data_IF_816300148968
#
_entry.id   IF_816300148968
#
_cell.length_a   1.000
_cell.length_b   1.000
_cell.length_c   1.000
_cell.angle_alpha   90.00
_cell.angle_beta   90.00
_cell.angle_gamma   90.00
#
_symmetry.space_group_name_H-M   'P 1'
#
loop_
_entity.id
_entity.type
_entity.pdbx_description
1 polymer ?
#
# COMPACT_ATOMS: atom_id res chain seq x y z
N UNK A 1 -0.60 19.53 30.80
CA UNK A 1 -1.35 20.22 30.30
C UNK A 1 -2.65 21.14 31.45
N UNK A 2 -3.39 20.30 32.06
CA UNK A 2 -3.74 20.34 33.74
C UNK A 2 -3.06 21.63 34.66
N UNK A 3 -1.73 20.58 34.84
CA UNK A 3 -0.68 21.25 35.64
C UNK A 3 -0.23 22.92 35.55
N UNK A 4 -0.14 23.19 33.80
CA UNK A 4 0.09 24.70 33.80
C UNK A 4 -0.74 25.88 33.87
N UNK A 5 -2.13 24.91 33.58
CA UNK A 5 -3.10 25.98 33.50
C UNK A 5 -3.31 26.16 35.42
N UNK A 6 -3.30 25.38 36.51
CA UNK A 6 -3.30 25.55 37.49
C UNK A 6 -2.09 26.06 38.26
N UNK A 7 -0.91 25.99 37.95
CA UNK A 7 0.31 26.72 37.97
C UNK A 7 0.05 28.07 37.91
N UNK A 8 -0.27 28.68 36.52
CA UNK A 8 -1.06 29.69 36.18
C UNK A 8 -1.91 30.63 36.76
N UNK A 9 -3.09 30.07 37.22
CA UNK A 9 -3.92 29.68 38.21
C UNK A 9 -3.66 30.33 39.42
N UNK A 10 -2.60 29.24 39.85
CA UNK A 10 -2.50 29.64 41.30
C UNK A 10 -1.33 31.27 41.36
N UNK A 11 -0.70 32.11 40.54
CA UNK A 11 -0.06 32.55 39.87
C UNK A 11 -0.24 33.81 39.90
N UNK A 12 -1.51 33.64 39.39
CA UNK A 12 -2.83 35.02 39.29
C UNK A 12 -3.23 35.20 40.51
N UNK A 13 -3.59 34.35 41.18
CA UNK A 13 -3.96 34.25 42.86
C UNK A 13 -3.57 34.69 43.64
N UNK A 14 -1.77 34.33 43.60
CA UNK A 14 -1.11 34.95 44.41
C UNK A 14 -1.02 36.30 44.38
N UNK A 15 -0.46 36.98 42.99
CA UNK A 15 -0.51 37.82 42.76
C UNK A 15 -1.75 38.98 42.90
N UNK A 16 -3.23 38.52 42.97
CA UNK A 16 -4.56 39.39 43.48
C UNK A 16 -4.73 39.47 44.62
N UNK A 17 -4.10 38.02 45.61
CA UNK A 17 -4.10 38.32 46.96
C UNK A 17 -2.75 39.10 48.28
N UNK A 18 -2.00 39.35 47.19
CA UNK A 18 -0.39 40.37 47.14
C UNK A 18 -1.40 41.87 47.20
N UNK A 19 -2.26 41.62 46.04
CA UNK A 19 -2.57 43.41 46.13
C UNK A 19 -3.78 43.83 46.76
N UNK A 20 -4.51 42.62 47.19
CA UNK A 20 -5.39 43.00 48.47
C UNK A 20 -5.23 43.26 49.81
N UNK A 21 -3.75 42.59 50.05
CA UNK A 21 -3.43 42.99 51.24
C UNK A 21 -2.03 44.04 51.49
N UNK A 22 -1.59 44.75 50.02
CA UNK A 22 -1.03 45.91 49.83
C UNK A 22 -1.68 47.16 49.41
N UNK A 23 -0.78 48.39 49.80
CA UNK A 23 -1.68 49.60 49.78
C UNK A 23 -0.78 49.63 48.68
N UNK A 24 0.08 49.29 47.84
CA UNK A 24 1.07 49.56 46.76
C UNK A 24 0.14 49.50 45.35
N UNK A 25 0.25 49.69 43.81
CA UNK A 25 -0.51 49.37 42.50
C UNK A 25 0.88 48.21 41.93
N UNK A 26 1.56 48.02 42.46
CA UNK A 26 2.66 47.44 41.62
C UNK A 26 1.96 45.89 41.56
N UNK A 27 1.84 44.81 42.22
CA UNK A 27 0.79 43.82 42.23
C UNK A 27 -0.12 44.10 41.29
N UNK A 28 -0.58 44.65 41.40
CA UNK A 28 -1.92 44.81 40.06
C UNK A 28 -1.30 45.30 38.72
N UNK A 29 -0.12 45.80 38.49
CA UNK A 29 0.32 45.83 37.37
C UNK A 29 0.89 44.65 36.93
N UNK A 30 1.28 43.84 37.96
CA UNK A 30 1.90 42.37 37.31
C UNK A 30 1.29 41.45 37.21
N UNK A 31 -0.28 41.39 37.54
CA UNK A 31 -1.37 40.88 37.49
C UNK A 31 -1.98 41.59 36.23
N UNK A 32 -1.99 42.23 35.95
CA UNK A 32 -2.60 42.44 34.69
C UNK A 32 -1.56 42.66 33.56
N UNK A 33 -0.31 43.12 33.23
CA UNK A 33 0.90 42.29 32.75
C UNK A 33 0.38 40.89 32.46
N UNK A 34 0.95 39.79 33.34
CA UNK A 34 0.36 38.87 33.02
C UNK A 34 -0.38 38.22 32.10
N UNK A 35 -1.92 38.86 32.37
CA UNK A 35 -3.35 38.87 31.77
C UNK A 35 -3.09 39.06 30.15
N UNK A 36 -2.54 40.08 29.93
CA UNK A 36 -2.43 40.67 28.66
C UNK A 36 -1.10 39.90 27.61
N UNK A 37 -0.12 39.65 28.94
CA UNK A 37 1.01 38.53 28.13
C UNK A 37 0.35 37.11 27.53
N UNK A 38 -0.39 36.32 28.51
CA UNK A 38 -1.06 35.48 28.27
C UNK A 38 -2.39 35.52 27.04
N UNK A 39 -2.95 36.73 26.85
CA UNK A 39 -3.77 37.27 25.79
C UNK A 39 -3.06 37.07 24.25
N UNK A 40 -2.24 38.02 24.50
CA UNK A 40 -1.02 38.11 23.16
C UNK A 40 -0.39 37.33 23.03
N UNK A 41 0.11 36.17 23.59
CA UNK A 41 0.92 34.49 23.74
C UNK A 41 -0.25 34.20 22.79
N UNK A 42 -1.35 33.69 23.18
CA UNK A 42 -2.78 33.11 22.81
C UNK A 42 -3.20 33.39 21.15
N UNK A 43 -3.29 35.15 21.03
CA UNK A 43 -3.07 35.94 19.68
C UNK A 43 -1.91 35.23 19.17
N UNK A 44 -0.82 35.53 19.08
CA UNK A 44 0.07 34.85 18.32
C UNK A 44 0.38 33.53 18.25
N UNK A 45 0.12 32.51 18.97
CA UNK A 45 0.15 30.76 18.65
C UNK A 45 -1.23 31.18 17.44
N UNK A 46 -2.30 31.43 17.91
CA UNK A 46 -3.32 31.39 17.03
C UNK A 46 -3.36 31.70 15.73
N UNK A 47 -3.17 33.19 15.34
CA UNK A 47 -1.89 33.76 14.30
C UNK A 47 -1.53 32.74 13.33
N UNK A 48 -0.06 32.27 14.25
CA UNK A 48 1.14 31.38 13.61
C UNK A 48 0.88 30.14 13.33
N UNK A 49 -0.60 29.37 14.02
CA UNK A 49 -0.84 27.71 13.58
C UNK A 49 -1.52 28.08 12.01
N UNK A 50 -2.24 29.14 11.68
CA UNK A 50 -2.51 29.25 10.28
C UNK A 50 -1.02 29.26 8.91
N UNK A 51 0.25 28.96 9.67
CA UNK A 51 1.43 29.03 8.74
C UNK A 51 2.45 28.16 8.44
N UNK A 52 1.93 26.99 9.60
CA UNK A 52 1.87 26.05 9.53
C UNK A 52 1.68 25.12 8.17
N UNK A 53 2.56 24.23 7.41
CA UNK A 53 2.86 23.18 6.63
C UNK A 53 3.67 22.25 7.25
N UNK A 54 2.47 20.72 6.83
CA UNK A 54 2.82 19.46 7.45
C UNK A 54 3.83 18.89 6.26
N UNK A 55 4.78 18.01 6.55
CA UNK A 55 5.02 17.40 5.15
C UNK A 55 5.21 15.79 5.74
N UNK A 56 5.03 14.80 5.03
CA UNK A 56 5.49 13.41 5.53
C UNK A 56 6.06 12.73 4.25
N UNK A 57 7.40 12.08 4.80
CA UNK A 57 8.54 11.31 4.21
C UNK A 57 8.64 10.27 4.51
N UNK A 58 8.40 9.23 4.05
CA UNK A 58 9.08 7.54 3.86
C UNK A 58 9.62 6.79 3.04
N UNK A 59 10.17 5.47 3.15
CA UNK A 59 11.08 5.36 2.53
C UNK A 59 9.94 4.16 1.43
N UNK A 60 10.40 4.14 0.14
CA UNK A 60 9.22 3.70 -0.88
C UNK A 60 9.12 1.99 -0.79
N UNK A 61 10.10 1.14 0.00
CA UNK A 61 10.10 0.02 0.47
C UNK A 61 10.76 -0.32 1.37
N UNK A 62 10.35 -1.00 2.40
CA UNK A 62 11.68 -1.75 3.44
C UNK A 62 11.70 -3.10 3.75
N UNK A 63 12.16 -3.80 4.03
CA UNK A 63 13.05 -5.24 3.94
C UNK A 63 11.61 -5.67 5.66
N UNK A 64 11.05 -6.72 5.72
CA UNK A 64 10.32 -7.42 6.92
C UNK A 64 11.92 -7.53 7.93
N UNK A 65 10.95 -7.11 8.97
CA UNK A 65 11.99 -7.38 10.27
C UNK A 65 12.72 -5.67 10.75
N UNK A 66 12.98 -4.95 9.38
CA UNK A 66 13.61 -3.28 9.61
C UNK A 66 12.79 -2.62 9.90
N UNK A 67 13.03 -1.27 10.83
CA UNK A 67 12.82 -0.62 11.04
C UNK A 67 12.64 1.10 10.10
N UNK A 68 10.96 0.78 9.78
CA UNK A 68 10.86 1.84 9.10
C UNK A 68 10.61 3.33 9.73
N UNK A 69 11.39 4.19 9.09
CA UNK A 69 11.99 5.67 9.28
C UNK A 69 10.91 6.73 8.52
N UNK A 70 10.50 7.63 9.67
CA UNK A 70 8.83 8.39 8.97
C UNK A 70 9.89 9.62 9.16
N UNK A 71 10.26 10.61 8.92
CA UNK A 71 10.27 12.08 8.81
C UNK A 71 9.41 12.49 8.46
N UNK A 72 8.91 13.51 9.84
CA UNK A 72 7.74 14.58 9.95
C UNK A 72 8.35 15.65 9.72
N UNK A 73 8.08 16.51 8.79
CA UNK A 73 8.78 17.83 8.30
C UNK A 73 7.93 19.24 8.76
N UNK A 74 7.97 20.00 9.90
CA UNK A 74 7.36 21.20 10.08
C UNK A 74 7.59 22.22 8.96
N UNK A 75 7.08 22.95 8.47
CA UNK A 75 7.59 24.32 7.68
C UNK A 75 6.89 25.22 8.32
N UNK A 76 7.42 26.62 9.03
CA UNK A 76 7.06 27.64 9.07
C UNK A 76 7.24 28.88 9.02
N UNK A 77 6.14 28.90 8.06
CA UNK A 77 6.07 30.32 7.09
C UNK A 77 5.55 31.61 7.83
N UNK A 78 5.34 31.80 9.19
CA UNK A 78 5.57 32.62 9.69
C UNK A 78 6.69 33.75 10.62
N UNK A 79 6.14 34.88 11.04
CA UNK A 79 7.57 35.22 11.97
C UNK A 79 7.60 34.83 13.15
N UNK A 80 6.59 34.42 13.69
CA UNK A 80 6.58 33.87 15.29
C UNK A 80 6.64 31.90 15.39
N UNK A 81 7.61 32.13 15.79
CA UNK A 81 8.44 30.69 16.70
C UNK A 81 7.20 29.88 17.44
N UNK A 82 6.76 29.15 17.23
CA UNK A 82 5.59 27.71 18.43
C UNK A 82 6.70 27.18 18.79
N UNK A 83 6.61 27.08 20.16
CA UNK A 83 7.71 26.51 20.92
C UNK A 83 7.42 24.59 20.84
N UNK A 84 6.12 24.75 21.25
CA UNK A 84 5.62 23.16 21.35
C UNK A 84 4.24 22.91 20.52
N UNK A 85 4.82 21.83 19.34
CA UNK A 85 3.98 21.29 18.91
C UNK A 85 3.86 19.62 19.12
N UNK A 86 2.29 19.25 19.29
CA UNK A 86 2.14 17.73 19.36
C UNK A 86 1.65 17.19 18.37
N UNK A 87 2.56 15.99 17.40
CA UNK A 87 2.14 15.79 16.68
C UNK A 87 2.07 14.04 16.33
N UNK A 88 0.66 13.66 16.02
CA UNK A 88 0.51 11.94 16.14
C UNK A 88 1.13 11.71 14.97
N UNK A 89 1.72 10.69 14.98
CA UNK A 89 1.90 9.89 13.57
C UNK A 89 1.29 8.29 13.84
N UNK A 90 0.81 7.84 12.45
CA UNK A 90 -0.02 6.65 13.24
C UNK A 90 0.46 5.61 11.68
N UNK A 91 0.46 4.82 11.65
CA UNK A 91 0.70 3.87 11.01
C UNK A 91 -0.26 2.64 10.85
N UNK A 92 -0.44 2.40 10.10
CA UNK A 92 -1.80 1.07 9.78
C UNK A 92 -1.34 0.55 8.60
N UNK A 93 -1.45 -0.94 8.81
CA UNK A 93 -0.89 -2.02 7.62
C UNK A 93 -1.93 -2.19 6.98
N UNK A 94 -2.26 -1.74 5.63
CA UNK A 94 -3.43 -2.08 5.18
C UNK A 94 -3.96 -3.69 4.81
N UNK A 95 -3.06 -4.58 4.59
CA UNK A 95 -3.31 -6.01 4.75
C UNK A 95 -4.00 -6.52 5.78
N UNK A 96 -3.50 -6.15 6.81
CA UNK A 96 -3.70 -7.08 8.45
C UNK A 96 -4.47 -6.15 8.99
N UNK A 97 -4.64 -4.71 8.87
CA UNK A 97 -5.30 -3.64 9.49
C UNK A 97 -5.01 -3.35 11.04
N UNK A 98 -3.89 -3.53 11.56
CA UNK A 98 -2.81 -3.66 12.90
C UNK A 98 -2.77 -1.87 12.50
N UNK A 99 -2.68 -1.16 13.72
CA UNK A 99 -2.45 0.21 14.17
C UNK A 99 -1.56 0.23 14.91
N UNK A 100 -0.49 1.30 14.56
CA UNK A 100 0.29 2.21 15.41
C UNK A 100 0.31 3.69 15.61
N UNK A 101 0.16 3.82 16.68
CA UNK A 101 0.84 5.57 16.77
C UNK A 101 1.68 5.83 17.80
N UNK A 102 2.78 6.94 17.22
CA UNK A 102 3.66 7.30 17.97
C UNK A 102 3.20 9.12 18.10
N UNK A 103 3.51 9.81 19.15
CA UNK A 103 3.27 11.24 19.54
C UNK A 103 5.04 11.69 19.76
N UNK A 104 4.94 12.68 19.19
CA UNK A 104 5.85 13.74 18.96
C UNK A 104 5.55 15.09 19.13
N UNK A 105 6.71 15.59 20.07
CA UNK A 105 7.30 16.86 20.13
C UNK A 105 8.35 17.34 19.68
N UNK A 106 7.33 18.68 18.66
CA UNK A 106 8.52 19.52 18.12
C UNK A 106 8.20 20.60 18.14
N UNK A 107 9.44 21.71 17.94
CA UNK A 107 9.39 23.02 18.00
C UNK A 107 8.92 23.31 16.22
N UNK A 108 8.42 25.07 16.57
CA UNK A 108 8.90 25.47 14.49
C UNK A 108 9.44 27.00 14.82
N UNK A 109 10.56 26.80 14.71
CA UNK A 109 11.16 28.71 14.78
C UNK A 109 9.96 29.27 13.24
N UNK A 110 10.31 30.57 13.61
CA UNK A 110 9.51 31.14 12.31
C UNK A 110 10.53 31.32 11.40
N UNK A 111 9.63 31.21 10.57
CA UNK A 111 10.65 31.07 8.98
C UNK A 111 11.53 30.26 8.51
N UNK A 112 11.61 28.80 9.69
CA UNK A 112 12.58 27.63 9.37
C UNK A 112 11.43 26.18 9.25
N UNK A 113 12.38 25.13 9.06
CA UNK A 113 11.84 24.18 8.59
C UNK A 113 12.51 23.07 9.25
N UNK A 114 11.65 22.40 10.46
CA UNK A 114 12.23 21.32 10.81
C UNK A 114 11.76 19.75 10.79
N UNK A 115 12.59 19.13 11.11
CA UNK A 115 12.26 17.82 10.53
C UNK A 115 12.48 16.47 11.46
N UNK A 116 11.48 16.03 12.20
CA UNK A 116 12.30 15.11 13.01
C UNK A 116 11.67 13.45 12.54
N UNK A 117 12.62 12.51 13.10
CA UNK A 117 12.01 11.22 12.84
C UNK A 117 11.47 10.57 13.74
N UNK A 118 10.56 9.52 13.32
CA UNK A 118 9.68 8.05 14.03
C UNK A 118 10.43 6.97 13.43
N UNK A 119 10.48 6.17 14.45
CA UNK A 119 10.93 4.46 13.97
C UNK A 119 9.40 3.84 14.21
N UNK A 120 9.20 3.14 13.25
CA UNK A 120 8.18 2.10 13.46
C UNK A 120 8.90 0.36 13.75
N UNK A 121 8.98 -0.39 14.37
CA UNK A 121 9.83 -1.10 14.57
C UNK A 121 8.53 -2.60 14.72
N UNK A 122 8.96 -3.79 14.11
CA UNK A 122 7.98 -5.33 14.16
C UNK A 122 7.01 -4.82 13.78
N UNK A 123 6.81 -4.81 12.37
CA UNK A 123 6.16 -4.54 11.06
C UNK A 123 5.63 -5.60 10.38
N UNK A 124 4.73 -6.28 10.10
CA UNK A 124 4.20 -7.62 9.57
C UNK A 124 4.01 -6.92 7.62
N UNK A 125 4.55 -7.46 7.16
CA UNK A 125 4.32 -7.59 5.65
C UNK A 125 3.17 -6.74 5.20
N UNK A 126 3.00 -5.69 4.47
CA UNK A 126 1.93 -5.02 4.03
C UNK A 126 2.67 -3.85 3.38
N UNK A 127 1.43 -2.98 2.82
CA UNK A 127 1.26 -1.91 2.57
C UNK A 127 1.07 -1.29 3.74
N UNK A 128 1.97 -0.40 3.98
CA UNK A 128 1.63 0.63 5.33
C UNK A 128 1.20 2.31 5.03
N UNK A 129 0.01 2.45 5.76
CA UNK A 129 -0.32 3.70 5.45
C UNK A 129 -0.39 4.83 6.72
N UNK A 130 0.74 5.79 6.32
CA UNK A 130 1.48 6.28 7.78
C UNK A 130 0.69 7.94 7.40
N UNK A 131 0.04 8.07 8.56
CA UNK A 131 -1.13 9.45 8.48
C UNK A 131 -0.39 10.35 10.05
N UNK A 132 -1.04 11.54 10.00
CA UNK A 132 -0.95 12.52 10.39
C UNK A 132 -2.50 12.97 10.90
N UNK A 133 -3.40 12.23 11.74
CA UNK A 133 -4.67 12.34 12.11
C UNK A 133 -4.58 13.64 12.98
N UNK A 134 -4.01 14.01 13.81
CA UNK A 134 -4.22 15.18 14.68
C UNK A 134 -2.25 15.70 14.89
N UNK A 135 -2.26 17.49 14.89
CA UNK A 135 -1.48 18.09 14.97
C UNK A 135 -1.96 19.44 16.15
N UNK A 136 -1.23 19.33 17.06
CA UNK A 136 -1.74 20.37 18.16
C UNK A 136 -0.84 21.03 18.66
N UNK A 137 -0.99 22.47 18.40
CA UNK A 137 -0.19 23.82 18.29
C UNK A 137 -0.15 24.23 20.05
N UNK A 138 0.79 24.18 20.86
CA UNK A 138 0.35 24.67 22.25
C UNK A 138 1.07 26.18 22.38
N UNK A 139 0.36 26.72 23.43
CA UNK A 139 0.95 28.18 23.56
C UNK A 139 2.07 28.23 24.48
N UNK A 140 3.14 28.91 24.69
CA UNK A 140 4.34 28.84 25.55
C UNK A 140 3.80 28.80 26.89
N UNK A 141 2.33 29.52 27.78
CA UNK A 141 2.12 28.87 29.04
C UNK A 141 1.37 27.75 29.21
N UNK A 142 1.17 26.90 27.67
CA UNK A 142 0.42 26.11 28.07
C UNK A 142 -0.87 25.94 28.74
N UNK A 143 -1.63 26.96 28.65
CA UNK A 143 -2.96 27.32 28.49
C UNK A 143 -3.95 26.76 27.88
N UNK A 144 -3.60 26.83 26.42
CA UNK A 144 -4.42 26.71 25.22
C UNK A 144 -3.53 25.74 24.11
N UNK A 145 -4.35 24.93 23.41
CA UNK A 145 -4.06 24.03 22.58
C UNK A 145 -4.87 23.93 21.45
N UNK A 146 -4.44 24.45 20.26
CA UNK A 146 -4.84 24.98 18.73
C UNK A 146 -4.92 23.58 18.23
N UNK A 147 -6.03 22.47 17.62
CA UNK A 147 -6.11 21.69 16.62
C UNK A 147 -5.86 22.71 15.34
N UNK A 148 -4.78 22.08 14.47
CA UNK A 148 -4.70 22.23 12.97
C UNK A 148 -5.38 21.02 12.46
N UNK A 149 -6.16 20.47 11.74
CA UNK A 149 -6.53 19.29 10.80
C UNK A 149 -5.44 19.52 9.43
N UNK A 150 -4.51 18.83 9.11
CA UNK A 150 -3.69 18.74 8.16
C UNK A 150 -4.07 17.10 8.05
N UNK A 151 -4.48 16.93 6.49
CA UNK A 151 -4.84 15.02 6.31
C UNK A 151 -3.92 15.34 5.05
N UNK A 152 -2.45 14.76 5.73
CA UNK A 152 -1.18 14.36 5.33
C UNK A 152 -0.89 13.49 5.24
N UNK A 153 -0.84 12.30 4.16
CA UNK A 153 -0.44 11.07 4.41
C UNK A 153 0.58 10.65 3.41
N UNK A 154 1.20 9.36 3.41
CA UNK A 154 2.60 8.76 2.83
C UNK A 154 2.58 7.32 2.90
N UNK A 155 3.00 6.55 2.16
CA UNK A 155 2.88 5.29 1.75
C UNK A 155 4.47 4.67 2.21
N UNK A 156 4.47 3.17 2.72
CA UNK A 156 5.64 2.52 2.67
C UNK A 156 5.14 0.98 2.32
N UNK A 157 5.99 0.30 1.36
CA UNK A 157 5.96 -0.76 1.79
C UNK A 157 6.73 -2.25 2.26
N UNK A 158 6.50 -2.67 3.12
CA UNK A 158 7.00 -3.46 3.98
C UNK A 158 7.14 -4.96 3.02
N UNK A 159 8.25 -5.40 2.62
CA UNK A 159 8.44 -6.50 1.89
C UNK A 159 7.92 -7.80 2.31
N UNK A 160 7.16 -8.66 1.69
CA UNK A 160 6.88 -9.77 1.81
C UNK A 160 8.16 -11.15 1.84
N UNK A 161 7.92 -11.79 2.81
CA UNK A 161 9.24 -12.87 2.88
C UNK A 161 8.60 -14.03 2.28
N UNK A 162 9.29 -14.22 0.75
CA UNK A 162 8.73 -15.13 0.07
C UNK A 162 9.39 -16.71 0.17
N UNK A 163 8.31 -17.54 0.16
CA UNK A 163 8.60 -19.43 0.27
C UNK A 163 9.15 -20.12 -0.76
N UNK A 164 9.47 -21.13 -0.54
CA UNK A 164 9.96 -21.69 -1.64
C UNK A 164 8.84 -22.44 -2.25
N UNK A 165 8.57 -22.33 -3.69
CA UNK A 165 7.11 -22.93 -4.38
C UNK A 165 7.35 -23.86 -5.18
N UNK A 166 7.41 -25.09 -5.29
CA UNK A 166 7.30 -26.19 -6.68
C UNK A 166 6.31 -26.24 -7.48
N UNK A 167 6.65 -25.46 -9.00
CA UNK A 167 5.78 -26.15 -9.74
C UNK A 167 5.95 -27.10 -10.58
N UNK A 168 4.85 -27.66 -10.56
CA UNK A 168 4.83 -29.25 -11.54
C UNK A 168 3.47 -28.54 -12.71
N UNK A 169 4.28 -28.01 -13.45
CA UNK A 169 3.92 -27.69 -15.16
C UNK A 169 3.25 -29.30 -15.86
N UNK A 170 1.51 -29.44 -15.62
CA UNK A 170 1.91 -30.01 -16.62
C UNK A 170 0.96 -29.86 -18.07
N UNK A 171 1.57 -30.80 -19.24
CA UNK A 171 1.28 -30.48 -20.97
C UNK A 171 0.22 -29.48 -21.29
N UNK A 172 -0.99 -28.47 -20.63
CA UNK A 172 -1.45 -27.77 -20.59
C UNK A 172 -1.12 -26.31 -20.64
N UNK A 173 0.27 -26.38 -20.18
CA UNK A 173 0.41 -24.91 -20.25
C UNK A 173 1.57 -24.81 -21.47
N UNK A 174 0.93 -25.31 -22.95
CA UNK A 174 1.11 -24.84 -23.96
C UNK A 174 0.55 -23.58 -24.41
N UNK A 175 1.15 -22.49 -24.81
CA UNK A 175 0.24 -21.43 -25.32
C UNK A 175 -0.80 -21.68 -26.45
N UNK A 176 -1.85 -21.42 -26.41
CA UNK A 176 -3.07 -21.82 -27.03
C UNK A 176 -3.20 -21.12 -28.42
N UNK A 177 -2.76 -21.34 -29.21
CA UNK A 177 -2.89 -20.74 -30.92
C UNK A 177 -4.19 -20.49 -31.35
N UNK A 178 -5.43 -20.10 -30.61
CA UNK A 178 -6.37 -19.98 -30.83
C UNK A 178 -7.05 -18.52 -29.57
N UNK A 179 -6.17 -18.02 -29.02
CA UNK A 179 -6.30 -16.75 -28.33
C UNK A 179 -6.37 -15.57 -28.84
N UNK A 180 -7.23 -14.72 -28.49
CA UNK A 180 -7.63 -13.30 -28.84
C UNK A 180 -6.69 -12.34 -29.28
N UNK A 181 -5.62 -12.75 -28.04
CA UNK A 181 -4.99 -11.63 -27.78
C UNK A 181 -3.47 -11.93 -27.46
N UNK A 182 -2.87 -11.03 -28.15
CA UNK A 182 -1.01 -11.18 -28.68
C UNK A 182 -0.50 -10.41 -28.15
N UNK A 183 0.80 -10.47 -27.87
CA UNK A 183 1.78 -9.32 -27.33
C UNK A 183 2.47 -8.48 -28.19
N UNK A 184 2.15 -7.38 -27.62
CA UNK A 184 2.89 -5.95 -28.33
C UNK A 184 3.91 -5.81 -27.97
N UNK A 185 5.06 -6.18 -27.34
CA UNK A 185 6.48 -6.37 -26.91
C UNK A 185 7.01 -7.73 -27.35
N UNK A 186 6.67 -8.68 -28.18
CA UNK A 186 7.42 -9.64 -28.28
C UNK A 186 7.22 -10.26 -29.83
N UNK A 187 7.63 -10.83 -30.67
CA UNK A 187 7.45 -11.86 -31.34
C UNK A 187 7.20 -13.18 -31.10
N UNK A 188 6.42 -13.89 -32.25
CA UNK A 188 5.75 -15.29 -31.35
C UNK A 188 6.17 -16.48 -32.77
N UNK A 189 5.42 -17.32 -33.06
CA UNK A 189 5.22 -18.47 -33.72
C UNK A 189 3.95 -18.56 -34.42
N UNK A 190 2.98 -17.87 -34.20
CA UNK A 190 1.66 -18.04 -34.66
C UNK A 190 1.66 -17.42 -35.79
N UNK A 191 1.04 -18.31 -37.01
CA UNK A 191 0.88 -17.66 -38.44
C UNK A 191 -0.80 -17.40 -38.22
N UNK A 192 -1.47 -17.07 -37.13
CA UNK A 192 -2.72 -16.21 -37.70
C UNK A 192 -2.52 -14.93 -37.68
N UNK A 193 -1.61 -14.24 -36.82
CA UNK A 193 -1.29 -12.82 -36.86
C UNK A 193 -0.25 -12.31 -37.07
N UNK A 194 -0.18 -11.20 -37.19
CA UNK A 194 1.25 -10.33 -37.53
C UNK A 194 1.35 -8.98 -36.00
N UNK A 195 2.49 -9.88 -35.46
CA UNK A 195 3.61 -8.88 -34.99
C UNK A 195 3.49 -7.50 -35.49
N UNK A 196 4.71 -7.71 -36.34
CA UNK A 196 5.44 -6.86 -37.29
C UNK A 196 6.31 -7.19 -38.76
N UNK A 197 5.96 -6.46 -39.17
CA UNK A 197 6.77 -6.43 -40.78
C UNK A 197 7.80 -5.56 -40.72
N UNK A 198 9.03 -6.39 -40.81
CA UNK A 198 10.36 -6.30 -41.27
C UNK A 198 10.92 -6.38 -42.60
N UNK A 199 12.35 -6.06 -42.68
CA UNK A 199 12.76 -6.30 -43.63
C UNK A 199 13.86 -7.37 -43.63
N UNK A 200 13.78 -8.64 -44.79
CA UNK A 200 14.53 -9.72 -44.76
C UNK A 200 16.05 -9.83 -44.12
N UNK A 201 16.18 -10.69 -43.40
CA UNK A 201 17.67 -10.69 -42.63
C UNK A 201 18.15 -12.46 -43.21
N UNK A 202 19.28 -12.51 -43.86
CA UNK A 202 19.71 -14.22 -43.53
C UNK A 202 19.72 -14.88 -42.60
N UNK A 203 18.73 -16.22 -43.32
CA UNK A 203 18.39 -17.22 -42.00
C UNK A 203 17.05 -16.96 -41.34
N UNK A 204 15.98 -16.03 -41.81
CA UNK A 204 14.53 -15.66 -41.91
C UNK A 204 13.94 -17.07 -42.77
N UNK A 205 13.29 -17.59 -42.35
CA UNK A 205 12.41 -18.72 -42.70
C UNK A 205 11.66 -18.07 -44.83
N UNK A 206 11.73 -18.84 -45.62
CA UNK A 206 10.75 -18.19 -46.73
C UNK A 206 9.62 -17.98 -46.45
N UNK A 207 8.91 -18.95 -45.82
CA UNK A 207 7.35 -18.69 -45.50
C UNK A 207 6.87 -17.93 -44.97
N UNK A 208 7.49 -17.02 -44.24
CA UNK A 208 7.61 -16.05 -43.23
C UNK A 208 7.47 -14.42 -44.27
N UNK A 209 7.75 -14.66 -45.39
CA UNK A 209 8.08 -13.54 -46.33
C UNK A 209 6.68 -13.17 -46.78
N UNK A 210 6.25 -11.93 -47.08
CA UNK A 210 5.06 -11.18 -47.10
C UNK A 210 4.79 -10.93 -48.70
N UNK A 211 4.75 -11.57 -49.78
CA UNK A 211 5.31 -12.01 -50.98
C UNK A 211 4.17 -10.29 -51.45
N UNK A 212 2.81 -10.05 -51.57
CA UNK A 212 1.95 -9.02 -52.02
C UNK A 212 2.67 -8.19 -51.49
N UNK A 213 3.53 -7.59 -50.20
CA UNK A 213 3.95 -6.21 -49.92
C UNK A 213 5.10 -5.91 -50.63
N UNK A 214 6.68 -7.56 -50.59
CA UNK A 214 7.37 -7.58 -51.33
C UNK A 214 7.01 -7.11 -52.67
N UNK A 215 6.25 -7.41 -53.26
CA UNK A 215 6.20 -7.06 -55.03
C UNK A 215 5.59 -5.60 -54.78
N UNK A 216 5.30 -4.69 -54.05
CA UNK A 216 4.72 -3.51 -53.86
C UNK A 216 5.52 -2.19 -53.86
N UNK A 217 6.64 -2.82 -52.59
CA UNK A 217 7.70 -2.24 -51.71
C UNK A 217 8.90 -2.17 -52.50
N UNK A 218 9.28 -3.39 -53.18
CA UNK A 218 10.66 -3.92 -54.22
C UNK A 218 11.45 -4.45 -53.00
N UNK A 219 11.42 -4.51 -51.79
CA UNK A 219 12.33 -4.87 -50.80
C UNK A 219 11.82 -6.03 -50.16
N UNK A 220 12.43 -7.27 -50.02
CA UNK A 220 12.03 -8.27 -49.37
C UNK A 220 11.03 -8.66 -47.68
N UNK A 221 10.16 -8.42 -47.94
CA UNK A 221 9.39 -7.99 -46.58
C UNK A 221 8.93 -9.47 -46.17
N UNK A 222 9.25 -9.65 -44.34
CA UNK A 222 9.38 -10.58 -43.67
C UNK A 222 7.93 -10.38 -42.57
N UNK A 223 6.99 -10.88 -42.43
CA UNK A 223 5.93 -11.29 -41.27
C UNK A 223 7.02 -11.90 -40.24
N UNK A 224 7.03 -11.15 -38.97
CA UNK A 224 7.21 -11.25 -37.96
C UNK A 224 5.72 -11.95 -36.88
N UNK A 225 5.25 -13.37 -37.09
CA UNK A 225 4.22 -14.06 -36.50
C UNK A 225 4.09 -13.30 -35.02
N UNK A 226 2.76 -13.31 -34.47
CA UNK A 226 2.10 -12.88 -33.24
C UNK A 226 2.51 -13.84 -32.37
N UNK A 227 2.81 -13.11 -30.85
CA UNK A 227 2.78 -14.55 -30.12
C UNK A 227 1.70 -14.48 -28.98
N UNK A 228 0.75 -15.42 -29.01
CA UNK A 228 -0.76 -15.16 -28.39
C UNK A 228 -0.31 -15.06 -27.08
N UNK A 229 -0.76 -14.49 -26.69
CA UNK A 229 -0.95 -14.11 -25.11
C UNK A 229 -1.95 -14.54 -24.16
N UNK A 230 -1.19 -16.33 -23.81
CA UNK A 230 -2.01 -16.68 -23.21
C UNK A 230 -2.28 -16.52 -21.67
N UNK A 231 -4.04 -16.15 -21.32
CA UNK A 231 -4.13 -15.96 -19.95
C UNK A 231 -4.45 -16.89 -18.91
N UNK A 232 -3.21 -17.69 -19.08
CA UNK A 232 -3.35 -19.43 -18.68
C UNK A 232 -3.56 -19.67 -17.10
N UNK A 233 -3.27 -18.28 -15.56
CA UNK A 233 -3.09 -17.89 -14.85
C UNK A 233 -3.93 -17.20 -13.96
N UNK A 234 -4.91 -17.44 -13.17
CA UNK A 234 -5.16 -16.24 -12.45
C UNK A 234 -4.64 -16.77 -11.08
N UNK A 235 -4.21 -15.77 -10.81
CA UNK A 235 -3.92 -15.91 -8.41
C UNK A 235 -4.68 -15.31 -8.13
N UNK A 236 -5.99 -15.88 -7.96
CA UNK A 236 -7.20 -15.38 -6.38
C UNK A 236 -6.87 -15.40 -4.99
N UNK A 237 -6.39 -14.26 -4.67
CA UNK A 237 -6.43 -13.83 -3.61
C UNK A 237 -7.77 -13.52 -2.89
N UNK A 238 -8.18 -14.53 -1.90
CA UNK A 238 -9.13 -14.82 -0.71
C UNK A 238 -8.98 -13.99 0.16
N UNK A 239 -9.42 -12.41 -0.28
CA UNK A 239 -9.54 -11.42 1.14
C UNK A 239 -10.53 -11.65 1.95
N UNK A 240 -11.71 -12.61 1.74
CA UNK A 240 -12.90 -12.73 2.56
C UNK A 240 -12.90 -13.98 3.57
N UNK A 241 -11.87 -13.76 5.00
CA UNK A 241 -12.08 -14.76 5.62
C UNK A 241 -13.08 -14.96 6.02
N UNK A 242 -13.81 -16.13 6.30
CA UNK A 242 -14.90 -16.78 7.31
C UNK A 242 -15.12 -16.21 8.64
N UNK A 243 -14.18 -16.32 9.33
CA UNK A 243 -14.21 -15.55 10.76
C UNK A 243 -13.22 -14.29 11.30
N UNK A 244 -13.34 -14.02 11.80
CA UNK A 244 -12.03 -13.07 12.60
C UNK A 244 -10.36 -13.48 12.77
N UNK A 245 -9.85 -13.56 11.79
CA UNK A 245 -8.32 -14.40 11.63
C UNK A 245 -7.47 -13.04 12.49
N UNK A 246 -6.70 -13.52 12.88
CA UNK A 246 -5.14 -12.96 13.14
C UNK A 246 -4.60 -12.70 12.01
N UNK A 247 -3.61 -11.14 12.66
CA UNK A 247 -2.90 -10.25 11.43
C UNK A 247 -1.79 -11.62 11.42
N UNK A 248 -1.37 -12.87 11.82
CA UNK A 248 -0.42 -13.60 11.20
C UNK A 248 -0.85 -14.61 10.17
N UNK A 249 -2.36 -14.59 10.20
CA UNK A 249 -2.51 -15.41 9.15
C UNK A 249 -2.92 -14.31 7.93
N UNK A 250 -3.27 -13.33 8.19
CA UNK A 250 -3.50 -12.33 6.92
C UNK A 250 -2.30 -11.97 6.17
N UNK A 251 -0.90 -12.10 7.24
CA UNK A 251 -0.14 -11.83 6.65
C UNK A 251 0.83 -12.97 6.06
N UNK A 252 0.68 -14.23 6.35
CA UNK A 252 1.25 -15.42 6.37
C UNK A 252 0.13 -16.10 4.35
N UNK A 253 -0.95 -15.49 3.93
CA UNK A 253 -1.70 -15.61 3.23
C UNK A 253 -1.16 -14.30 1.99
N UNK A 254 -0.71 -13.31 2.46
CA UNK A 254 0.10 -11.84 1.74
C UNK A 254 1.17 -12.47 1.34
N UNK A 255 1.65 -12.97 1.97
CA UNK A 255 3.11 -13.98 1.94
C UNK A 255 3.15 -15.52 0.96
N UNK A 256 2.30 -16.06 0.92
CA UNK A 256 1.64 -16.89 0.31
C UNK A 256 1.26 -16.58 -1.30
N UNK A 257 0.49 -15.94 -1.36
CA UNK A 257 0.47 -15.00 -2.70
C UNK A 257 1.76 -14.70 -3.57
N UNK A 258 2.24 -13.63 -2.91
CA UNK A 258 3.45 -13.10 -3.33
C UNK A 258 4.56 -14.32 -3.92
N UNK A 259 4.40 -15.25 -2.53
CA UNK A 259 5.62 -15.93 -2.98
C UNK A 259 5.23 -16.89 -4.24
N UNK A 260 4.23 -17.41 -4.56
CA UNK A 260 3.60 -17.65 -5.61
C UNK A 260 3.21 -17.41 -6.95
N UNK A 261 3.21 -16.03 -6.89
CA UNK A 261 3.58 -15.37 -8.04
C UNK A 261 4.90 -14.64 -7.85
N UNK A 262 5.80 -15.04 -7.57
CA UNK A 262 7.40 -15.06 -7.66
C UNK A 262 7.99 -16.34 -8.41
N UNK A 263 6.76 -17.56 -7.94
CA UNK A 263 7.59 -18.39 -8.65
C UNK A 263 7.33 -18.99 -9.95
N UNK A 264 6.04 -18.00 -10.46
CA UNK A 264 5.53 -18.32 -11.51
C UNK A 264 6.46 -17.27 -12.54
N UNK A 265 6.68 -16.33 -12.13
CA UNK A 265 8.02 -15.05 -12.76
C UNK A 265 9.02 -16.06 -12.70
N UNK A 266 9.37 -16.79 -11.89
CA UNK A 266 10.65 -17.72 -12.33
C UNK A 266 10.62 -18.64 -13.02
N UNK A 267 9.57 -19.43 -13.65
CA UNK A 267 9.08 -20.30 -14.57
C UNK A 267 9.00 -19.35 -15.42
N UNK A 268 8.95 -17.89 -16.20
CA UNK A 268 8.75 -17.56 -17.02
C UNK A 268 6.80 -17.15 -17.13
N UNK A 269 6.21 -17.68 -16.67
CA UNK A 269 5.21 -17.94 -16.52
C UNK A 269 3.64 -16.39 -16.44
N UNK A 270 3.13 -15.77 -17.35
CA UNK A 270 2.59 -14.30 -16.98
C UNK A 270 1.79 -14.94 -16.24
N UNK A 271 0.94 -14.16 -15.60
CA UNK A 271 -0.17 -14.59 -14.53
C UNK A 271 -0.98 -13.34 -14.44
N UNK A 272 -2.26 -13.55 -13.88
CA UNK A 272 -2.86 -12.04 -12.97
C UNK A 272 -3.21 -12.24 -11.67
N UNK A 273 -3.06 -11.45 -10.76
CA UNK A 273 -3.15 -11.19 -9.12
C UNK A 273 -4.64 -10.64 -9.25
N UNK A 274 -5.61 -11.31 -8.47
CA UNK A 274 -6.58 -10.58 -8.61
C UNK A 274 -7.58 -10.84 -7.22
N UNK A 275 -8.12 -9.72 -6.64
CA UNK A 275 -9.23 -9.41 -5.44
C UNK A 275 -10.39 -8.97 -5.84
N UNK A 276 -11.03 -9.03 -4.61
CA UNK A 276 -12.35 -7.99 -4.21
C UNK A 276 -12.01 -6.98 -3.19
N UNK A 277 -11.78 -5.62 -4.30
CA UNK A 277 -11.48 -4.25 -3.93
C UNK A 277 -13.27 -3.94 -3.26
N UNK A 278 -12.84 -3.84 -1.52
CA UNK A 278 -13.71 -3.68 -0.86
C UNK A 278 -14.03 -2.10 -1.09
N UNK A 279 -12.81 -1.02 -1.36
CA UNK A 279 -12.92 0.19 -1.74
C UNK A 279 -14.33 0.78 -2.98
N UNK A 280 -13.95 0.05 -3.81
CA UNK A 280 -14.72 0.08 -4.77
C UNK A 280 -15.29 -0.58 -5.16
N UNK A 281 -16.06 -2.22 -4.54
CA UNK A 281 -16.89 -2.42 -4.45
C UNK A 281 -16.77 -3.30 -5.82
N UNK A 282 -15.55 -3.83 -6.42
CA UNK A 282 -15.25 -3.91 -7.63
C UNK A 282 -14.11 -5.03 -7.73
N UNK A 283 -13.95 -6.04 -8.36
CA UNK A 283 -12.86 -6.81 -8.91
C UNK A 283 -12.06 -5.73 -9.27
N UNK A 284 -10.53 -6.28 -8.62
CA UNK A 284 -9.63 -5.45 -8.87
C UNK A 284 -8.34 -6.65 -9.60
N UNK A 285 -8.10 -6.57 -10.65
CA UNK A 285 -6.87 -7.46 -11.32
C UNK A 285 -5.90 -6.55 -11.75
N UNK A 286 -4.58 -7.46 -11.30
CA UNK A 286 -3.08 -6.83 -11.89
C UNK A 286 -2.56 -7.58 -12.63
N UNK A 287 -1.82 -7.41 -14.21
CA UNK A 287 -0.56 -8.29 -14.68
C UNK A 287 0.55 -8.30 -14.20
N UNK A 288 1.02 -9.96 -13.90
CA UNK A 288 3.14 -9.66 -13.77
C UNK A 288 2.94 -10.80 -15.24
N UNK A 289 4.01 -9.69 -15.56
CA UNK A 289 4.95 -10.42 -17.27
C UNK A 289 5.94 -10.85 -16.57
N UNK A 290 6.67 -10.64 -15.37
CA UNK A 290 7.75 -10.95 -14.56
C UNK A 290 8.10 -9.91 -13.50
N UNK A 291 9.32 -9.91 -13.36
CA UNK A 291 10.09 -9.57 -11.87
C UNK A 291 9.82 -8.03 -11.87
N UNK A 292 9.71 -7.14 -12.71
CA UNK A 292 10.03 -6.14 -13.24
C UNK A 292 8.31 -5.74 -12.34
N UNK A 293 6.90 -6.06 -12.75
CA UNK A 293 6.08 -6.18 -12.99
C UNK A 293 5.21 -6.33 -11.90
N UNK A 294 6.56 -7.26 -11.02
CA UNK A 294 5.67 -7.79 -9.79
C UNK A 294 6.03 -6.76 -8.47
N UNK A 295 6.71 -6.16 -8.83
CA UNK A 295 6.79 -5.27 -7.64
C UNK A 295 5.86 -4.28 -7.10
N UNK A 296 5.70 -2.88 -8.37
CA UNK A 296 4.42 -2.89 -8.17
C UNK A 296 3.17 -3.63 -8.16
N UNK A 297 2.73 -4.61 -8.40
CA UNK A 297 1.60 -5.71 -7.80
C UNK A 297 1.12 -6.17 -6.90
N UNK A 298 2.16 -6.11 -6.14
CA UNK A 298 2.81 -6.46 -4.83
C UNK A 298 2.58 -5.55 -3.87
N UNK A 299 2.51 -3.95 -4.37
CA UNK A 299 2.25 -3.30 -3.46
C UNK A 299 0.37 -2.66 -3.37
N UNK A 300 0.12 -3.13 -4.56
CA UNK A 300 -1.60 -3.44 -4.52
C UNK A 300 -1.98 -4.23 -4.14
N UNK A 301 -1.88 -5.94 -4.05
CA UNK A 301 -1.81 -6.84 -3.35
C UNK A 301 -1.85 -6.89 -1.62
N UNK A 302 -0.59 -6.22 -1.38
CA UNK A 302 -0.18 -6.34 0.15
C UNK A 302 -1.11 -4.65 0.84
N UNK A 303 -1.90 -4.01 -0.51
CA UNK A 303 -3.00 -3.29 -0.17
C UNK A 303 -4.44 -3.79 0.01
N UNK A 304 -4.88 -5.06 -0.07
CA UNK A 304 -6.13 -5.70 -0.59
C UNK A 304 -6.25 -6.25 0.85
N UNK A 305 -7.11 -5.02 1.61
CA UNK A 305 -7.23 -5.34 3.55
C UNK A 305 -8.39 -7.41 3.08
N UNK A 306 -7.71 -7.49 3.98
CA UNK A 306 -8.56 -8.86 4.32
C UNK A 306 -9.26 -8.94 5.75
N UNK A 307 -10.66 -9.13 5.53
CA UNK A 307 -11.65 -9.11 6.35
C UNK A 307 -12.76 -10.17 6.50
N UNK A 308 -13.15 -10.12 7.55
CA UNK A 308 -14.34 -11.44 7.95
C UNK A 308 -15.49 -11.01 6.95
N UNK A 309 -15.89 -12.38 6.20
CA UNK A 309 -16.95 -12.38 5.02
C UNK A 309 -17.95 -13.00 5.12
N UNK A 310 -19.34 -13.43 4.90
CA UNK A 310 -19.75 -14.46 4.84
C UNK A 310 -19.56 -14.98 3.10
N UNK A 311 -19.85 -14.17 2.52
CA UNK A 311 -19.22 -13.89 0.83
C UNK A 311 -18.38 -14.38 0.10
N UNK A 312 -17.81 -15.09 -0.13
CA UNK A 312 -16.81 -16.03 -0.69
C UNK A 312 -16.20 -15.18 -2.09
N UNK A 313 -15.02 -14.86 -2.04
CA UNK A 313 -14.35 -13.67 -3.44
C UNK A 313 -14.91 -14.43 -4.15
N UNK A 314 -15.25 -15.26 -4.53
CA UNK A 314 -15.68 -15.94 -6.33
C UNK A 314 -17.01 -15.79 -6.59
N UNK A 315 -17.80 -15.85 -4.81
CA UNK A 315 -18.91 -15.39 -4.95
C UNK A 315 -19.15 -13.43 -5.38
N UNK A 316 -18.73 -13.07 -4.66
CA UNK A 316 -18.07 -11.36 -5.51
C UNK A 316 -17.35 -11.43 -6.81
N UNK A 317 -16.62 -12.14 -6.96
CA UNK A 317 -16.55 -11.69 -8.51
C UNK A 317 -17.87 -12.33 -9.79
N UNK A 318 -18.61 -13.36 -8.99
CA UNK A 318 -19.88 -13.42 -9.79
C UNK A 318 -20.82 -12.66 -9.97
N UNK A 319 -20.54 -11.75 -9.08
CA UNK A 319 -21.85 -10.17 -9.04
C UNK A 319 -21.54 -9.33 -9.42
N UNK A 320 -19.78 -9.40 -9.43
CA UNK A 320 -19.22 -7.85 -10.05
C UNK A 320 -19.37 -7.97 -11.48
N UNK A 321 -19.79 -9.31 -12.15
CA UNK A 321 -19.13 -9.35 -13.75
C UNK A 321 -17.46 -9.94 -14.17
N UNK A 322 -17.20 -10.05 -12.58
CA UNK A 322 -15.47 -11.00 -13.02
C UNK A 322 -15.89 -11.90 -13.89
N UNK A 323 -15.00 -11.72 -15.24
CA UNK A 323 -14.77 -13.09 -15.70
C UNK A 323 -13.65 -14.27 -15.22
N UNK A 324 -13.92 -15.05 -14.98
CA UNK A 324 -13.13 -16.22 -15.04
C UNK A 324 -12.15 -16.84 -16.27
N UNK A 325 -12.29 -16.03 -17.37
CA UNK A 325 -12.00 -16.54 -18.72
C UNK A 325 -10.51 -17.04 -18.50
N UNK A 326 -10.13 -17.41 -17.85
CA UNK A 326 -8.49 -18.19 -17.71
C UNK A 326 -8.46 -19.71 -17.57
N UNK A 327 -7.53 -20.43 -17.99
CA UNK A 327 -7.27 -21.95 -18.17
C UNK A 327 -7.49 -22.32 -16.64
N UNK A 328 -6.07 -21.66 -15.98
CA UNK A 328 -6.11 -22.41 -14.14
C UNK A 328 -6.36 -21.09 -13.49
N UNK A 329 -6.95 -20.88 -12.27
CA UNK A 329 -7.56 -20.27 -11.51
C UNK A 329 -7.02 -21.06 -10.45
N UNK A 330 -6.01 -20.43 -9.41
CA UNK A 330 -4.67 -20.65 -8.15
C UNK A 330 -6.04 -19.83 -7.32
N UNK A 331 -6.82 -20.26 -6.00
CA UNK A 331 -7.53 -19.64 -5.34
C UNK A 331 -6.50 -19.94 -4.13
N UNK A 332 -5.72 -18.91 -3.40
CA UNK A 332 -5.64 -18.52 -2.19
C UNK A 332 -6.70 -17.99 -1.18
N UNK A 333 -7.04 -19.24 -0.01
CA UNK A 333 -7.48 -18.53 0.70
C UNK A 333 -7.00 -19.35 2.32
N UNK A 334 -8.13 -18.54 3.01
CA UNK A 334 -7.64 -18.92 4.63
C UNK A 334 -9.21 -19.83 5.17
N UNK A 335 -10.11 -19.91 3.90
CA UNK A 335 -11.34 -20.99 4.62
C UNK A 335 -10.72 -22.72 4.22
N UNK A 336 -11.09 -23.39 5.35
CA UNK A 336 -10.82 -24.94 5.33
C UNK A 336 -11.16 -25.14 4.06
N UNK A 337 -10.99 -26.11 3.51
CA UNK A 337 -11.20 -27.02 2.21
C UNK A 337 -12.30 -27.35 1.50
N UNK A 338 -13.31 -26.83 2.13
CA UNK A 338 -14.56 -27.15 1.83
C UNK A 338 -15.97 -26.43 0.85
N UNK A 339 -14.97 -25.82 -0.06
CA UNK A 339 -15.71 -24.90 -1.33
C UNK A 339 -16.33 -25.39 -2.35
N UNK A 340 -17.38 -25.18 -2.95
CA UNK A 340 -18.01 -25.61 -3.75
C UNK A 340 -17.49 -25.18 -5.04
N UNK A 341 -16.46 -25.92 -5.58
CA UNK A 341 -15.61 -25.68 -6.83
C UNK A 341 -16.79 -25.26 -8.09
N UNK A 342 -16.73 -24.25 -8.93
CA UNK A 342 -17.98 -24.69 -10.30
C UNK A 342 -16.99 -25.56 -10.57
N UNK A 343 -17.75 -26.77 -10.69
CA UNK A 343 -17.09 -28.08 -11.98
C UNK A 343 -18.42 -27.91 -12.83
N UNK A 344 -17.10 -27.65 -14.06
CA UNK A 344 -17.53 -27.34 -15.58
C UNK A 344 -16.86 -28.38 -16.06
N UNK A 345 -17.79 -29.17 -17.40
CA UNK A 345 -16.37 -30.05 -18.16
C UNK A 345 -15.90 -29.56 -19.08
N UNK A 346 -16.41 -28.17 -19.10
CA UNK A 346 -15.22 -26.87 -20.45
C UNK A 346 -14.82 -26.06 -19.46
N UNK A 347 -15.10 -25.98 -17.91
CA UNK A 347 -14.54 -24.47 -17.01
C UNK A 347 -13.19 -24.46 -16.68
N UNK A 348 -12.12 -23.60 -16.26
CA UNK A 348 -10.85 -23.47 -16.03
C UNK A 348 -10.72 -24.41 -15.05
N UNK A 349 -9.28 -24.71 -14.96
CA UNK A 349 -8.90 -25.86 -13.83
C UNK A 349 -8.53 -25.02 -12.29
N UNK A 350 -9.51 -25.53 -11.33
CA UNK A 350 -9.47 -24.26 -9.80
C UNK A 350 -8.24 -25.26 -9.39
N UNK A 351 -7.48 -24.71 -8.67
CA UNK A 351 -5.99 -25.17 -7.85
C UNK A 351 -6.43 -24.27 -6.47
N UNK A 352 -7.09 -25.24 -5.36
CA UNK A 352 -7.23 -24.54 -3.91
C UNK A 352 -5.99 -24.46 -3.21
N UNK A 353 -5.32 -23.64 -2.48
CA UNK A 353 -3.53 -23.38 -1.91
C UNK A 353 -4.69 -22.62 -0.67
N UNK A 354 -5.03 -23.60 0.15
CA UNK A 354 -5.65 -23.43 1.86
C UNK A 354 -4.26 -22.63 2.48
N UNK A 355 -4.43 -21.43 3.08
CA UNK A 355 -3.20 -20.83 3.94
C UNK A 355 -3.64 -21.08 5.33
N UNK A 356 -3.04 -22.43 5.46
CA UNK A 356 -2.76 -23.26 6.70
C UNK A 356 -1.88 -22.54 7.94
N UNK A 357 -2.00 -22.92 9.37
CA UNK A 357 -1.26 -21.72 10.20
C UNK A 357 0.27 -22.74 10.05
N UNK A 358 0.74 -23.53 9.28
CA UNK A 358 1.93 -24.80 8.91
C UNK A 358 2.19 -24.65 7.53
N UNK A 359 2.11 -23.81 6.43
CA UNK A 359 3.37 -23.75 5.30
C UNK A 359 4.39 -23.67 6.15
N UNK A 360 4.89 -24.49 6.89
CA UNK A 360 6.32 -24.44 7.43
C UNK A 360 7.38 -23.90 6.21
N UNK A 361 8.12 -22.75 6.81
CA UNK A 361 9.16 -22.42 6.15
C UNK A 361 9.78 -23.51 5.43
N UNK A 362 10.12 -24.93 5.62
CA UNK A 362 10.98 -25.64 5.26
C UNK A 362 10.18 -27.14 4.11
N UNK A 363 8.80 -26.95 4.18
CA UNK A 363 8.62 -27.86 3.66
C UNK A 363 8.10 -27.58 2.22
N UNK A 364 7.96 -25.78 1.85
CA UNK A 364 7.69 -25.44 0.66
C UNK A 364 6.27 -25.63 0.35
N UNK A 365 5.66 -24.90 -0.68
CA UNK A 365 4.24 -24.92 -1.62
C UNK A 365 4.79 -25.47 -2.57
N UNK A 366 3.68 -26.83 -2.84
CA UNK A 366 3.98 -27.85 -4.22
C UNK A 366 2.44 -27.27 -4.70
N UNK A 367 2.89 -26.51 -6.36
CA UNK A 367 1.68 -26.51 -6.76
C UNK A 367 1.68 -26.80 -8.06
N UNK A 368 0.62 -27.76 -8.41
CA UNK A 368 0.20 -28.46 -9.79
C UNK A 368 -0.54 -27.60 -10.30
N UNK A 369 0.31 -27.29 -11.74
CA UNK A 369 -0.05 -26.40 -13.15
C UNK A 369 -0.75 -27.07 -13.80
#
# INVERSE_FOLDING_TARGET
MARYRVLFGLWLAIWLVLWALGKNAMPLCVLLGSLVAAIAELACTALAAKHLRLSLSAPLSVQKGEEVSVCVQVENTGLFSLATLSVQVCCRNLLTDERSCRALRISAPGRQRQSEVVTFAGLRCGKLELTLPELRVYDLFGLYGRRVAENVRTFSLVLPELYPVQLQTGERTTPDFDSDEYSMRHPGDDPSETFALREYVPGDRVRSIHWKLTEKTGDVIVRQLGLPVDHSILLLLDNSAPEACTPADKESLGELTASVSAALCAAGLTHHIAWYDRNQDAVSSVPVEGEDTLTPALAELLAARIVPDEQTVLEHFAQCGGSLDYTHVVLLTLRPEQEPIPEGESGPLFTVVPCGAAVSREEGVYLAL
#
